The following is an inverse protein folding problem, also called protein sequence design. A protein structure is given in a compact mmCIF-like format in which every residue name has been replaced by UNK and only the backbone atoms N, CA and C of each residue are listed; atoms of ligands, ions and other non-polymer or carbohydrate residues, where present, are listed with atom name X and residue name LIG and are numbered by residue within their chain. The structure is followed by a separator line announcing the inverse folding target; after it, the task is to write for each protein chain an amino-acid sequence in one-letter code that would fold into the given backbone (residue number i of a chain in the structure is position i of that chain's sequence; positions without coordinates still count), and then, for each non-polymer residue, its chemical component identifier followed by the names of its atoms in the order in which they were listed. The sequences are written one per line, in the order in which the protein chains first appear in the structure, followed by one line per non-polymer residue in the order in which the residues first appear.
data_IF_543715074644
#
_entry.id   IF_543715074644
#
_cell.length_a   1.000
_cell.length_b   1.000
_cell.length_c   1.000
_cell.angle_alpha   90.00
_cell.angle_beta   90.00
_cell.angle_gamma   90.00
#
_symmetry.space_group_name_H-M   'P 1'
#
loop_
_entity.id
_entity.type
_entity.pdbx_description
1 polymer ?
#
# COMPACT_ATOMS: atom_id res chain seq x y z
N UNK A 1 -5.56 29.91 -19.71
CA UNK A 1 -4.90 28.85 -18.41
C UNK A 1 -4.26 28.26 -18.98
N UNK A 2 -3.16 27.71 -18.40
CA UNK A 2 -1.59 27.11 -18.81
C UNK A 2 -2.32 25.87 -18.36
N UNK A 3 -3.02 24.71 -18.32
CA UNK A 3 -3.03 23.03 -17.61
C UNK A 3 -1.52 22.90 -17.59
N UNK A 4 -1.19 22.70 -16.68
CA UNK A 4 0.31 21.85 -16.49
C UNK A 4 -0.02 20.33 -16.75
N UNK A 5 0.82 20.45 -18.11
CA UNK A 5 1.06 19.48 -18.43
C UNK A 5 2.23 18.05 -17.73
N UNK A 6 1.10 18.05 -16.61
CA UNK A 6 2.59 16.33 -15.94
C UNK A 6 3.01 15.76 -16.89
N UNK A 7 3.65 15.63 -17.24
CA UNK A 7 4.28 14.62 -17.75
C UNK A 7 4.79 13.49 -16.83
N UNK A 8 3.56 13.02 -16.46
CA UNK A 8 3.61 12.03 -15.32
C UNK A 8 4.50 10.61 -16.41
N UNK A 9 6.30 10.61 -16.16
CA UNK A 9 6.73 9.53 -17.06
C UNK A 9 5.85 7.91 -16.70
N UNK A 10 5.21 7.97 -17.08
CA UNK A 10 4.70 6.48 -16.92
C UNK A 10 6.31 5.34 -16.84
N UNK A 11 6.24 5.54 -15.41
CA UNK A 11 7.42 3.81 -15.62
C UNK A 11 6.88 2.68 -16.31
N UNK A 12 7.50 2.68 -17.46
CA UNK A 12 7.02 1.30 -18.04
C UNK A 12 7.85 0.21 -16.99
N UNK A 13 7.04 -0.18 -16.69
CA UNK A 13 7.89 -1.40 -15.93
C UNK A 13 7.69 -2.60 -16.61
N UNK A 14 8.42 -3.15 -17.78
CA UNK A 14 8.56 -4.16 -18.25
C UNK A 14 7.92 -5.51 -17.42
N UNK A 15 7.16 -6.60 -18.38
CA UNK A 15 6.73 -7.58 -17.84
C UNK A 15 7.83 -8.40 -17.41
N UNK A 16 7.05 -8.90 -16.18
CA UNK A 16 8.37 -10.28 -15.88
C UNK A 16 8.01 -11.12 -17.11
N UNK A 17 8.95 -12.05 -17.37
CA UNK A 17 8.82 -12.98 -18.35
C UNK A 17 8.26 -14.45 -17.92
N UNK A 18 8.01 -15.16 -19.00
CA UNK A 18 7.11 -16.48 -18.46
C UNK A 18 8.41 -17.60 -17.49
N UNK A 19 9.24 -17.20 -18.37
CA UNK A 19 10.74 -18.16 -17.85
C UNK A 19 11.69 -17.69 -16.97
N UNK A 20 10.79 -16.53 -16.64
CA UNK A 20 11.71 -15.62 -15.37
C UNK A 20 13.27 -14.94 -15.72
N UNK A 21 13.88 -14.88 -16.34
CA UNK A 21 14.90 -14.76 -17.05
C UNK A 21 15.14 -13.05 -17.08
N UNK A 22 14.04 -12.56 -17.02
CA UNK A 22 14.37 -11.08 -16.86
C UNK A 22 14.21 -10.19 -15.05
N UNK A 23 14.11 -11.61 -14.22
CA UNK A 23 13.38 -11.22 -12.90
C UNK A 23 14.19 -10.55 -12.08
N UNK A 24 15.72 -10.01 -12.33
CA UNK A 24 16.53 -9.04 -11.75
C UNK A 24 16.28 -7.80 -12.43
N UNK A 25 15.80 -7.54 -13.44
CA UNK A 25 15.30 -6.19 -14.03
C UNK A 25 14.17 -5.74 -13.97
N UNK A 26 13.14 -6.93 -13.34
CA UNK A 26 11.72 -6.55 -13.53
C UNK A 26 11.76 -6.04 -11.97
N UNK A 27 12.46 -6.80 -10.85
CA UNK A 27 12.68 -6.31 -9.62
C UNK A 27 13.04 -4.84 -9.62
N UNK A 28 14.25 -4.72 -9.93
CA UNK A 28 14.69 -3.04 -10.15
C UNK A 28 13.85 -1.89 -10.82
N UNK A 29 12.96 -2.67 -11.61
CA UNK A 29 12.13 -1.28 -12.65
C UNK A 29 11.08 -1.21 -11.17
N UNK A 30 10.34 -2.31 -10.94
CA UNK A 30 9.38 -2.24 -9.67
C UNK A 30 9.59 -1.43 -8.99
N UNK A 31 10.49 -1.69 -8.27
CA UNK A 31 10.99 -0.75 -7.00
C UNK A 31 11.28 0.45 -7.03
N UNK A 32 11.78 0.71 -8.22
CA UNK A 32 11.99 2.13 -8.52
C UNK A 32 10.44 2.69 -8.64
N UNK A 33 9.71 2.16 -9.37
CA UNK A 33 8.00 2.79 -10.12
C UNK A 33 7.45 2.66 -8.50
N UNK A 34 7.75 2.00 -7.77
CA UNK A 34 6.92 2.12 -6.11
C UNK A 34 7.48 2.80 -5.45
N UNK A 35 8.88 3.29 -5.11
CA UNK A 35 9.33 4.10 -4.69
C UNK A 35 9.21 5.77 -5.25
N UNK A 36 8.86 5.88 -6.78
CA UNK A 36 8.73 7.41 -6.52
C UNK A 36 6.97 7.64 -6.34
N UNK A 37 6.06 6.35 -6.32
CA UNK A 37 5.04 6.00 -5.68
C UNK A 37 4.95 6.63 -4.14
N UNK A 38 6.13 6.31 -3.40
CA UNK A 38 6.17 6.60 -1.72
C UNK A 38 5.52 4.69 -1.24
N UNK A 39 5.22 3.73 -2.14
CA UNK A 39 4.79 2.54 -1.52
C UNK A 39 6.46 1.75 -1.76
N UNK A 40 7.57 1.71 -1.75
CA UNK A 40 8.12 1.25 -1.37
C UNK A 40 8.62 0.18 -0.33
N UNK A 41 8.03 0.32 0.75
CA UNK A 41 7.99 0.06 1.73
C UNK A 41 7.05 -1.02 2.14
N UNK A 42 5.88 -1.09 1.46
CA UNK A 42 4.86 -2.21 1.51
C UNK A 42 5.49 -3.50 0.63
N UNK A 43 6.52 -3.21 -0.33
CA UNK A 43 6.86 -4.05 -1.32
C UNK A 43 8.19 -4.88 -0.38
N UNK A 44 9.11 -4.13 0.17
CA UNK A 44 10.22 -4.56 1.24
C UNK A 44 9.50 -5.37 2.09
N UNK A 45 8.44 -5.03 2.76
CA UNK A 45 7.63 -5.74 3.90
C UNK A 45 8.17 -5.04 5.14
N UNK A 46 8.60 -3.57 5.00
CA UNK A 46 9.02 -2.65 6.23
C UNK A 46 7.69 -1.76 6.77
N UNK A 47 6.87 -1.69 5.75
CA UNK A 47 5.65 -0.55 6.35
C UNK A 47 5.02 -1.31 7.85
N UNK A 48 4.91 -0.65 8.80
CA UNK A 48 4.45 -1.31 9.93
C UNK A 48 3.08 -1.18 9.28
N UNK A 49 1.83 -2.50 9.66
CA UNK A 49 0.35 -2.79 9.67
C UNK A 49 -0.23 -1.66 10.94
N UNK A 50 -1.48 -0.94 10.57
CA UNK A 50 -1.92 -0.20 11.38
C UNK A 50 -2.58 -1.15 12.71
N UNK A 51 -2.79 -0.39 13.96
CA UNK A 51 -3.34 -1.11 14.78
C UNK A 51 -4.62 -0.87 14.67
N UNK A 52 -5.38 -1.94 14.63
CA UNK A 52 -6.71 -2.53 14.27
C UNK A 52 -7.62 -2.38 15.68
N UNK A 53 -8.89 -1.51 15.03
CA UNK A 53 -9.71 -1.26 16.17
C UNK A 53 -10.81 -2.66 16.31
N UNK A 54 -11.40 -2.44 17.57
CA UNK A 54 -12.51 -3.70 17.65
C UNK A 54 -13.57 -3.11 18.31
N UNK A 55 -14.89 -3.55 18.54
CA UNK A 55 -15.89 -3.24 18.77
C UNK A 55 -16.58 -4.01 19.98
N UNK A 56 -15.61 -3.51 21.26
CA UNK A 56 -16.99 -4.50 22.62
C UNK A 56 -18.26 -4.56 22.89
N UNK A 57 -18.28 -5.32 23.12
CA UNK A 57 -19.99 -5.54 24.08
C UNK A 57 -20.32 -4.71 24.46
N UNK A 58 -19.70 -3.77 25.12
CA UNK A 58 -20.02 -2.78 25.89
C UNK A 58 -19.95 -1.28 25.19
N UNK A 59 -19.95 -1.06 24.34
CA UNK A 59 -19.75 -0.11 23.34
C UNK A 59 -19.18 0.86 23.20
N UNK A 60 -17.74 0.17 24.04
CA UNK A 60 -16.53 0.73 23.58
C UNK A 60 -15.85 0.40 22.76
N UNK A 61 -14.55 0.86 22.36
CA UNK A 61 -13.88 0.92 21.24
C UNK A 61 -12.06 0.52 21.32
N UNK A 62 -11.53 -0.29 21.62
CA UNK A 62 -10.62 -1.33 22.37
C UNK A 62 -9.13 -1.23 21.12
N UNK A 63 -8.19 -1.32 21.29
CA UNK A 63 -7.00 -0.91 20.08
C UNK A 63 -7.00 -2.98 20.61
N UNK A 64 -6.96 -3.54 19.62
CA UNK A 64 -6.77 -5.10 19.51
C UNK A 64 -5.19 -5.46 20.22
N UNK A 65 -4.27 -4.70 20.17
CA UNK A 65 -2.48 -4.76 20.30
C UNK A 65 -2.72 -3.57 21.87
N UNK A 66 -3.68 -3.21 22.24
CA UNK A 66 -3.19 -1.97 23.48
C UNK A 66 -4.51 -2.05 24.05
N UNK A 67 -5.05 -2.62 25.52
CA UNK A 67 -6.03 -2.39 25.88
C UNK A 67 -6.57 -1.23 26.76
N UNK A 68 -6.20 -0.46 25.80
CA UNK A 68 -6.42 1.58 25.68
C UNK A 68 -7.92 1.67 25.28
N UNK A 69 -8.95 2.16 25.74
CA UNK A 69 -10.43 2.64 25.64
C UNK A 69 -9.88 4.08 24.87
N UNK A 70 -10.23 4.08 23.25
CA UNK A 70 -10.42 5.08 22.72
C UNK A 70 -11.59 6.09 22.73
N UNK A 71 -11.41 7.56 22.26
CA UNK A 71 -12.67 8.29 21.96
C UNK A 71 -12.80 8.25 20.51
N UNK A 72 -14.13 8.80 19.96
CA UNK A 72 -14.65 7.97 19.10
C UNK A 72 -14.03 9.04 17.45
N UNK A 73 -12.98 9.96 17.80
CA UNK A 73 -12.69 10.81 16.99
C UNK A 73 -11.49 10.12 16.60
N UNK A 74 -10.55 9.36 18.03
CA UNK A 74 -9.51 8.61 17.78
C UNK A 74 -9.87 7.49 16.81
N UNK A 75 -10.73 6.78 16.82
CA UNK A 75 -11.62 5.66 16.20
C UNK A 75 -11.39 5.92 14.50
N UNK A 76 -11.90 7.03 14.53
CA UNK A 76 -12.11 7.48 13.31
C UNK A 76 -10.85 7.51 12.31
N UNK A 77 -9.72 8.38 13.37
CA UNK A 77 -8.56 8.63 12.74
C UNK A 77 -7.84 6.99 12.46
N UNK A 78 -8.15 6.25 13.52
CA UNK A 78 -7.62 4.89 13.11
C UNK A 78 -8.22 4.25 11.97
N UNK A 79 -9.24 4.02 11.65
CA UNK A 79 -10.37 3.56 10.76
C UNK A 79 -9.36 4.06 9.20
N UNK A 80 -9.48 5.55 9.00
CA UNK A 80 -9.08 6.01 8.32
C UNK A 80 -7.18 5.58 7.71
N UNK A 81 -6.45 5.28 8.49
CA UNK A 81 -5.48 5.14 8.81
C UNK A 81 -4.91 3.46 8.09
N UNK A 82 -5.81 2.90 8.41
CA UNK A 82 -6.18 1.60 7.70
C UNK A 82 -6.67 1.44 6.61
N UNK A 83 -7.74 2.05 6.38
CA UNK A 83 -7.78 2.40 4.69
C UNK A 83 -7.26 2.88 4.02
N UNK A 84 -5.88 3.49 4.14
CA UNK A 84 -5.34 4.35 3.99
C UNK A 84 -4.28 2.94 3.35
N UNK A 85 -3.75 2.22 4.15
CA UNK A 85 -3.08 1.39 4.59
C UNK A 85 -3.59 0.42 3.86
N UNK A 86 -4.58 -0.08 3.70
CA UNK A 86 -5.19 -1.55 2.28
C UNK A 86 -5.39 -1.01 1.62
N UNK A 87 -5.52 0.53 0.71
CA UNK A 87 -5.68 1.11 -0.26
C UNK A 87 -4.01 0.90 -1.06
N UNK A 88 -3.27 1.09 -0.21
CA UNK A 88 -1.62 1.62 -0.82
C UNK A 88 -1.36 -0.24 -0.88
N UNK A 89 -1.63 -1.04 -0.01
CA UNK A 89 -1.17 -2.53 0.01
C UNK A 89 -1.70 -3.33 -1.71
N UNK A 90 -2.94 -2.66 -1.82
CA UNK A 90 -3.50 -3.47 -2.87
C UNK A 90 -3.57 -3.11 -3.79
N UNK A 91 -3.16 -1.45 -4.63
CA UNK A 91 -2.78 -0.38 -5.33
C UNK A 91 -1.04 -1.40 -5.69
N UNK A 92 -0.21 -1.66 -4.80
CA UNK A 92 0.94 -2.71 -4.80
C UNK A 92 0.25 -3.99 -5.72
N UNK A 93 -0.08 -4.74 -5.05
CA UNK A 93 -0.97 -5.94 -5.62
C UNK A 93 -1.24 -6.11 -7.04
N UNK A 94 -2.08 -5.31 -7.57
CA UNK A 94 -3.14 -4.79 -8.32
C UNK A 94 -1.95 -4.23 -9.57
N UNK A 95 -0.77 -3.74 -9.15
CA UNK A 95 0.63 -3.52 -10.28
C UNK A 95 1.29 -4.67 -10.65
N UNK A 96 1.79 -4.97 -9.35
CA UNK A 96 2.57 -6.55 -9.68
C UNK A 96 1.67 -7.50 -10.82
N UNK A 97 0.17 -7.75 -10.35
CA UNK A 97 -0.68 -8.39 -10.84
C UNK A 97 -0.53 -8.25 -12.52
N UNK A 98 -0.83 -6.90 -12.90
CA UNK A 98 -0.87 -6.44 -14.16
C UNK A 98 0.84 -6.94 -15.15
N UNK A 99 1.69 -7.10 -13.85
CA UNK A 99 3.14 -6.90 -14.51
C UNK A 99 3.77 -8.32 -14.73
N UNK A 100 2.99 -9.29 -14.06
CA UNK A 100 3.07 -10.90 -14.01
C UNK A 100 2.46 -11.77 -14.86
N UNK A 101 2.85 -12.51 -15.56
CA UNK A 101 2.24 -13.73 -16.35
C UNK A 101 0.85 -14.16 -15.98
N UNK A 102 -0.19 -14.81 -16.40
CA UNK A 102 -1.46 -15.21 -16.10
C UNK A 102 -0.44 -16.78 -16.23
#
# INVERSE_FOLDING_TARGET
MLFPTTNIKLYNVLRLADDGLNWVTYKAQILTAFGVKGLKQHIEGCVQEPCQTEICKDSKIHIVNQNEVILDNKVVELDDEQDCYDQSKDQVRQQIYKTISN
#
